data_IF_892678216847
#
_entry.id   IF_892678216847
#
_cell.length_a   1.000
_cell.length_b   1.000
_cell.length_c   1.000
_cell.angle_alpha   90.00
_cell.angle_beta   90.00
_cell.angle_gamma   90.00
#
_symmetry.space_group_name_H-M   'P 1'
#
loop_
_entity.id
_entity.type
_entity.pdbx_description
1 polymer ?
#
# COMPACT_ATOMS: atom_id res chain seq x y z
N UNK A 1 5.26 2.35 21.88
CA UNK A 1 5.80 3.53 20.72
C UNK A 1 4.63 3.68 19.64
N UNK A 2 4.26 4.74 19.76
CA UNK A 2 3.01 4.70 18.38
C UNK A 2 4.15 4.98 17.39
N UNK A 3 4.96 3.86 16.79
CA UNK A 3 5.40 4.12 15.71
C UNK A 3 4.91 4.13 13.98
N UNK A 4 5.22 5.08 13.24
CA UNK A 4 4.64 5.26 12.12
C UNK A 4 5.69 4.53 10.66
N UNK A 5 5.60 4.07 10.47
CA UNK A 5 6.76 4.21 9.00
C UNK A 5 6.14 3.72 8.03
N UNK A 6 6.39 4.51 7.03
CA UNK A 6 5.90 4.55 5.51
C UNK A 6 7.29 4.46 4.78
N UNK A 7 7.17 3.69 3.58
CA UNK A 7 8.56 3.83 2.83
C UNK A 7 7.28 3.58 1.23
N UNK A 8 8.37 3.87 0.11
CA UNK A 8 8.10 4.05 -0.90
C UNK A 8 9.48 3.18 -1.74
N UNK A 9 9.80 2.14 -2.30
CA UNK A 9 10.64 1.43 -2.41
C UNK A 9 10.68 0.44 -3.85
N UNK A 10 11.60 1.18 -4.90
CA UNK A 10 11.64 0.34 -6.12
C UNK A 10 11.72 -1.83 -5.62
N UNK A 11 12.89 -1.85 -4.81
CA UNK A 11 13.45 -2.89 -4.02
C UNK A 11 11.86 -4.34 -4.08
N UNK A 12 12.33 -5.34 -4.56
CA UNK A 12 10.64 -6.12 -3.22
C UNK A 12 11.08 -6.33 -2.09
N UNK A 13 10.04 -6.30 -1.25
CA UNK A 13 10.21 -6.98 0.27
C UNK A 13 9.04 -8.06 0.71
N UNK A 14 9.49 -9.26 1.52
CA UNK A 14 8.85 -10.06 1.65
C UNK A 14 7.59 -9.28 2.92
N UNK A 15 6.60 -9.71 2.49
CA UNK A 15 5.36 -8.77 3.85
C UNK A 15 5.69 -9.82 4.77
N UNK A 16 6.02 -10.45 4.74
CA UNK A 16 5.82 -12.03 6.72
C UNK A 16 6.66 -11.35 7.34
N UNK A 17 8.07 -11.20 6.30
CA UNK A 17 9.43 -11.30 6.99
C UNK A 17 9.36 -9.11 7.65
N UNK A 18 8.71 -8.65 6.60
CA UNK A 18 8.59 -7.05 7.10
C UNK A 18 7.49 -7.19 8.16
N UNK A 19 6.01 -7.88 8.16
CA UNK A 19 5.94 -8.14 9.54
C UNK A 19 6.33 -8.65 10.88
N UNK A 20 6.49 -9.67 10.45
CA UNK A 20 8.08 -9.88 11.75
C UNK A 20 8.73 -8.89 12.68
N UNK A 21 9.23 -8.15 11.26
CA UNK A 21 10.43 -7.14 12.63
C UNK A 21 9.43 -5.62 12.78
N UNK A 22 8.29 -5.76 12.24
CA UNK A 22 7.45 -4.96 12.90
C UNK A 22 6.74 -5.09 14.21
N UNK A 23 7.48 -4.26 15.21
CA UNK A 23 7.00 -4.53 16.52
C UNK A 23 5.94 -3.68 17.12
N UNK A 24 5.32 -3.79 17.92
CA UNK A 24 4.39 -3.24 18.44
C UNK A 24 3.27 -4.40 19.73
N UNK A 25 2.87 -3.64 20.95
CA UNK A 25 2.31 -4.73 21.98
C UNK A 25 1.30 -4.66 22.35
N UNK A 26 -0.03 -3.95 21.39
CA UNK A 26 -1.56 -3.97 21.19
C UNK A 26 -2.03 -5.04 20.75
N UNK A 27 -2.99 -5.15 21.44
CA UNK A 27 -3.58 -6.72 21.27
C UNK A 27 -4.15 -7.16 19.90
N UNK A 28 -4.58 -6.18 19.18
CA UNK A 28 -5.16 -6.54 17.61
C UNK A 28 -3.95 -6.04 16.42
N UNK A 29 -4.30 -6.73 15.79
CA UNK A 29 -3.98 -6.05 14.60
C UNK A 29 -4.72 -6.57 12.95
N UNK A 30 -4.91 -5.20 11.81
CA UNK A 30 -5.76 -5.63 10.69
C UNK A 30 -3.93 -5.37 10.03
N UNK A 31 -4.38 -6.56 8.87
CA UNK A 31 -2.78 -6.64 7.46
C UNK A 31 -3.96 -6.51 6.24
N UNK A 32 -3.73 -5.96 5.50
CA UNK A 32 -3.89 -6.20 4.12
C UNK A 32 -2.18 -6.13 3.02
N UNK A 33 -2.03 -7.14 2.12
CA UNK A 33 -1.13 -7.06 1.52
C UNK A 33 -2.04 -7.17 0.18
N UNK A 34 -1.97 -6.44 -0.85
CA UNK A 34 -2.19 -6.16 -1.96
C UNK A 34 -1.01 -6.69 -2.92
N UNK A 35 -1.37 -7.32 -4.17
CA UNK A 35 -0.29 -7.92 -5.07
C UNK A 35 -0.96 -7.51 -6.34
N UNK A 36 -0.01 -7.49 -7.48
CA UNK A 36 -0.43 -7.13 -9.10
C UNK A 36 -0.89 -8.52 -9.45
N UNK A 37 -2.00 -7.90 -9.93
CA UNK A 37 -3.32 -8.69 -10.43
C UNK A 37 -2.68 -9.27 -12.22
N UNK A 38 -2.83 -10.84 -12.49
CA UNK A 38 -2.80 -11.47 -13.37
C UNK A 38 -3.35 -10.96 -14.81
N UNK A 39 -4.10 -10.03 -14.55
CA UNK A 39 -4.49 -9.21 -16.03
C UNK A 39 -4.85 -7.94 -15.92
N UNK A 40 -4.83 -6.94 -16.99
CA UNK A 40 -4.96 -5.75 -17.07
C UNK A 40 -6.71 -5.37 -17.13
N UNK A 41 -6.67 -4.29 -16.90
CA UNK A 41 -7.98 -3.49 -16.46
C UNK A 41 -9.11 -3.75 -17.40
N UNK A 42 -8.64 -4.17 -18.72
CA UNK A 42 -9.26 -4.63 -19.67
C UNK A 42 -9.77 -5.99 -19.85
N UNK A 43 -8.53 -7.11 -18.94
CA UNK A 43 -9.09 -8.51 -19.25
C UNK A 43 -8.39 -9.14 -20.12
N UNK A 44 -7.17 -8.80 -20.59
CA UNK A 44 -5.84 -9.34 -21.20
C UNK A 44 -4.90 -9.69 -20.17
N UNK A 45 -4.13 -10.65 -20.44
CA UNK A 45 -3.19 -10.92 -19.47
C UNK A 45 -2.04 -10.25 -19.29
N UNK A 46 -1.91 -9.83 -18.46
CA UNK A 46 -0.62 -8.19 -17.81
C UNK A 46 0.63 -9.03 -17.74
N UNK A 47 1.23 -8.59 -18.51
CA UNK A 47 3.06 -8.76 -18.50
C UNK A 47 3.59 -8.42 -17.00
N UNK A 48 3.19 -7.39 -16.95
CA UNK A 48 3.96 -6.07 -15.77
C UNK A 48 2.65 -4.70 -15.53
N UNK A 49 2.88 -4.53 -14.15
CA UNK A 49 2.51 -3.06 -13.71
C UNK A 49 3.03 -2.22 -13.38
N UNK A 50 3.97 -1.18 -13.82
CA UNK A 50 4.02 -0.12 -13.63
C UNK A 50 3.45 1.10 -12.77
N UNK A 51 4.45 1.18 -11.73
CA UNK A 51 4.20 2.50 -10.93
C UNK A 51 5.36 3.61 -10.99
N UNK A 52 4.76 4.96 -11.36
CA UNK A 52 5.80 5.94 -11.49
C UNK A 52 4.96 6.79 -9.79
N UNK A 53 6.32 7.27 -9.38
CA UNK A 53 5.93 8.65 -8.66
C UNK A 53 6.41 9.91 -7.91
N UNK A 54 6.14 10.76 -7.51
CA UNK A 54 7.22 11.91 -7.04
C UNK A 54 8.02 11.42 -6.09
N UNK A 55 9.31 11.09 -6.00
CA UNK A 55 10.11 11.10 -4.90
C UNK A 55 10.17 11.43 -3.80
N UNK A 56 9.61 11.78 -2.66
CA UNK A 56 9.82 12.58 -1.56
C UNK A 56 8.41 13.24 -1.50
N UNK A 57 7.65 13.00 -2.06
CA UNK A 57 6.54 13.87 -1.89
C UNK A 57 5.33 12.77 -1.58
N UNK A 58 5.61 11.67 -2.13
CA UNK A 58 4.51 10.01 -2.07
C UNK A 58 4.46 9.85 -0.26
N UNK A 59 5.48 9.52 -0.43
CA UNK A 59 5.97 9.19 0.86
C UNK A 59 5.16 10.31 2.20
N UNK A 60 5.65 11.66 2.04
CA UNK A 60 5.48 12.77 2.48
C UNK A 60 3.72 12.51 3.34
N UNK A 61 2.71 12.35 1.72
CA UNK A 61 1.44 12.80 1.83
C UNK A 61 0.92 11.34 2.44
N UNK A 62 1.45 10.21 2.47
CA UNK A 62 0.98 8.81 2.78
C UNK A 62 1.86 8.86 4.53
N UNK A 63 2.57 9.57 4.62
CA UNK A 63 3.26 9.49 6.57
C UNK A 63 2.09 10.81 6.93
N UNK A 64 1.56 11.84 6.21
CA UNK A 64 0.94 12.63 6.94
C UNK A 64 -0.53 12.27 7.05
N UNK A 65 -0.54 11.71 6.35
CA UNK A 65 -2.58 11.07 5.82
C UNK A 65 -2.41 9.62 7.62
N UNK A 66 -1.35 8.85 7.11
CA UNK A 66 -1.18 7.64 8.31
C UNK A 66 -0.88 8.38 9.55
N UNK A 67 -0.44 9.65 10.07
CA UNK A 67 -0.35 9.91 11.26
C UNK A 67 -2.04 10.60 11.69
N UNK A 68 -2.17 11.16 10.92
CA UNK A 68 -3.92 11.61 10.76
C UNK A 68 -4.94 10.81 11.23
N UNK A 69 -5.09 9.85 10.49
CA UNK A 69 -5.89 8.13 10.37
C UNK A 69 -5.59 7.70 11.84
N UNK A 70 -4.05 7.53 12.04
CA UNK A 70 -3.31 7.02 13.54
C UNK A 70 -3.97 7.36 14.67
N UNK A 71 -4.20 8.91 14.74
CA UNK A 71 -4.75 10.15 16.43
C UNK A 71 -6.31 9.76 15.88
N UNK A 72 -6.97 9.82 14.92
CA UNK A 72 -8.69 9.70 14.46
C UNK A 72 -8.88 8.39 14.55
N UNK A 73 -8.70 7.48 15.02
CA UNK A 73 -9.15 5.86 14.94
C UNK A 73 -8.05 5.59 16.22
N UNK A 74 -7.37 6.32 16.88
CA UNK A 74 -7.08 5.53 18.04
C UNK A 74 -6.12 4.45 18.07
N UNK A 75 -5.32 4.53 17.30
CA UNK A 75 -4.62 3.01 16.70
C UNK A 75 -3.10 3.12 17.52
N UNK A 76 -2.60 2.04 17.59
CA UNK A 76 -1.16 2.07 17.55
C UNK A 76 -0.14 1.77 16.58
N UNK A 77 0.73 1.58 16.16
CA UNK A 77 1.58 1.51 15.23
C UNK A 77 1.04 1.32 14.02
N UNK A 78 1.94 2.01 12.74
CA UNK A 78 1.22 1.67 12.01
C UNK A 78 3.06 1.43 10.52
N UNK A 79 2.22 0.75 9.86
CA UNK A 79 3.34 -0.29 8.54
C UNK A 79 2.78 0.04 7.00
N UNK A 80 2.91 1.79 6.60
CA UNK A 80 2.90 1.14 4.74
C UNK A 80 3.96 1.21 4.47
N UNK A 81 4.31 -0.31 3.36
CA UNK A 81 5.21 -0.53 2.36
C UNK A 81 4.94 -0.62 1.07
N UNK A 82 5.15 0.68 0.23
CA UNK A 82 4.37 0.65 -1.83
C UNK A 82 5.71 0.02 -2.20
N UNK A 83 5.75 -0.64 -3.22
CA UNK A 83 6.67 -0.90 -4.27
C UNK A 83 6.35 0.18 -5.44
N UNK A 84 7.59 0.40 -5.86
CA UNK A 84 7.10 1.75 -7.32
C UNK A 84 8.26 0.52 -8.43
N UNK A 85 8.08 1.16 -9.75
CA UNK A 85 8.98 0.66 -11.02
C UNK A 85 7.98 -0.34 -11.34
N UNK A 86 8.64 -1.33 -11.97
CA UNK A 86 8.01 -2.46 -12.94
C UNK A 86 7.56 -3.76 -12.52
N UNK A 87 6.56 -4.26 -11.69
CA UNK A 87 6.71 -5.58 -10.79
C UNK A 87 5.12 -6.36 -12.02
N UNK A 88 5.91 -7.41 -11.58
CA UNK A 88 5.30 -9.15 -12.65
C UNK A 88 3.83 -9.14 -11.74
N UNK A 89 3.21 -10.16 -12.46
CA UNK A 89 1.66 -10.73 -11.98
C UNK A 89 2.02 -11.19 -10.43
N UNK A 90 1.34 -11.25 -9.05
CA UNK A 90 1.50 -12.15 -8.31
C UNK A 90 2.53 -11.78 -7.09
N UNK A 91 3.29 -10.25 -7.98
CA UNK A 91 4.48 -9.54 -6.82
C UNK A 91 3.66 -8.59 -5.87
N UNK A 92 4.17 -8.90 -4.52
CA UNK A 92 4.08 -8.12 -2.99
C UNK A 92 3.70 -6.28 -3.62
N UNK A 93 2.77 -5.94 -4.22
CA UNK A 93 2.52 -4.23 -4.17
C UNK A 93 2.88 -3.24 -3.42
N UNK A 94 1.91 -3.54 -2.18
CA UNK A 94 1.84 -2.73 -1.13
C UNK A 94 1.17 -4.23 0.02
N UNK A 95 1.99 -3.25 1.59
CA UNK A 95 1.56 -3.65 2.48
C UNK A 95 1.31 -3.09 3.52
N UNK A 96 -0.06 -2.97 4.14
CA UNK A 96 -0.44 -1.57 5.06
C UNK A 96 -0.70 -3.25 6.62
N UNK A 97 -0.20 -2.63 7.63
CA UNK A 97 -0.61 -2.93 8.91
C UNK A 97 -0.72 -2.08 9.83
N UNK A 98 -1.77 -1.91 10.80
CA UNK A 98 -1.76 -1.28 12.01
C UNK A 98 -2.58 -1.97 13.20
N UNK A 99 -1.96 -1.95 14.22
CA UNK A 99 -2.18 -2.02 15.27
C UNK A 99 -3.22 -1.44 16.11
N UNK A 100 -3.85 -2.06 17.72
CA UNK A 100 -4.73 -1.21 17.51
C UNK A 100 -5.35 -1.99 19.08
N UNK A 101 -5.50 -1.49 20.66
CA UNK A 101 -5.63 -2.37 21.69
C UNK A 101 -7.64 -2.74 21.18
N UNK A 102 -7.80 -2.52 20.19
CA UNK A 102 -9.13 -2.93 19.64
C UNK A 102 -9.17 -3.13 18.46
N UNK A 103 -9.85 -4.54 17.67
CA UNK A 103 -9.79 -4.68 16.08
C UNK A 103 -10.42 -3.81 15.22
N UNK A 104 -11.78 -3.28 15.96
CA UNK A 104 -12.21 -2.21 15.78
C UNK A 104 -11.56 -0.78 14.65
N UNK A 105 -10.60 -0.40 15.77
CA UNK A 105 -9.65 0.70 15.84
C UNK A 105 -8.71 0.47 14.83
N UNK A 106 -8.27 -0.82 14.69
CA UNK A 106 -7.09 -1.49 13.82
C UNK A 106 -7.67 -1.36 12.23
N UNK A 107 -9.10 -2.11 12.20
CA UNK A 107 -9.42 -2.12 10.81
C UNK A 107 -9.86 -0.91 9.98
N UNK A 108 -10.73 -0.09 11.01
CA UNK A 108 -11.21 0.98 10.59
C UNK A 108 -10.34 2.04 9.65
N UNK A 109 -9.13 1.87 10.54
CA UNK A 109 -8.02 3.14 10.33
C UNK A 109 -6.86 2.02 8.98
N UNK A 110 -7.17 0.74 9.44
CA UNK A 110 -6.55 0.03 7.86
C UNK A 110 -7.28 0.42 6.84
N UNK A 111 -8.72 0.81 6.97
CA UNK A 111 -9.63 0.71 5.67
C UNK A 111 -9.51 2.15 4.96
N UNK A 112 -9.26 2.99 6.06
CA UNK A 112 -9.03 4.54 5.55
C UNK A 112 -7.45 4.95 4.86
N UNK A 113 -6.65 3.54 5.35
CA UNK A 113 -5.38 4.48 4.59
C UNK A 113 -5.61 3.66 3.12
N UNK A 114 -5.96 2.56 3.07
CA UNK A 114 -5.98 1.61 2.04
C UNK A 114 -6.70 3.00 0.88
N UNK A 115 -8.08 3.26 1.55
CA UNK A 115 -8.55 4.44 0.24
C UNK A 115 -7.94 5.93 0.07
N UNK A 116 -7.19 6.15 1.37
CA UNK A 116 -6.47 7.13 0.62
C UNK A 116 -5.13 6.80 -0.37
N UNK A 117 -4.61 5.41 -0.23
CA UNK A 117 -3.27 5.24 -0.90
C UNK A 117 -3.98 5.07 -2.56
N UNK A 118 -5.19 4.60 -2.70
CA UNK A 118 -6.32 4.04 -3.94
C UNK A 118 -6.43 5.21 -4.86
N UNK A 119 -7.17 6.82 -3.74
CA UNK A 119 -7.36 7.71 -4.58
C UNK A 119 -6.48 9.27 -4.33
N UNK A 120 -5.82 9.21 -3.12
CA UNK A 120 -5.33 10.17 -3.01
C UNK A 120 -3.43 10.29 -3.60
N UNK A 121 -3.08 8.94 -2.71
CA UNK A 121 -1.37 9.05 -3.04
C UNK A 121 -1.50 9.40 -4.41
N UNK A 122 0.25 9.87 -4.42
CA UNK A 122 0.05 10.65 -6.48
C UNK A 122 1.07 9.75 -6.94
N UNK A 123 0.65 8.48 -7.45
CA UNK A 123 1.05 6.72 -8.11
C UNK A 123 0.29 7.18 -9.55
N UNK A 124 1.59 7.30 -10.57
CA UNK A 124 0.75 6.54 -11.63
C UNK A 124 0.96 5.25 -12.45
N UNK A 125 0.15 4.87 -12.77
CA UNK A 125 0.09 2.92 -13.05
C UNK A 125 0.44 3.18 -14.49
N UNK A 126 0.74 2.45 -14.78
CA UNK A 126 0.97 1.94 -16.00
C UNK A 126 1.13 0.11 -16.60
N UNK A 127 -0.14 -0.41 -17.68
CA UNK A 127 -0.13 -1.41 -17.47
C UNK A 127 0.36 -2.13 -18.94
N UNK A 128 1.65 -3.15 -18.79
CA UNK A 128 2.32 -3.89 -19.99
C UNK A 128 1.42 -5.22 -20.11
N UNK A 129 1.12 -5.30 -22.07
CA UNK A 129 0.68 -6.46 -22.73
C UNK A 129 0.89 -6.69 -23.76
N UNK A 130 1.64 -7.58 -24.38
CA UNK A 130 1.92 -7.74 -25.64
C UNK A 130 3.18 -6.82 -25.97
N UNK A 131 3.97 -6.37 -25.17
CA UNK A 131 5.08 -5.37 -25.11
C UNK A 131 5.01 -3.88 -25.08
N UNK A 132 3.09 -3.77 -25.04
CA UNK A 132 2.72 -2.58 -24.57
C UNK A 132 2.23 -2.12 -23.48
N UNK A 133 2.68 -0.87 -23.14
CA UNK A 133 2.64 -0.14 -21.92
C UNK A 133 1.25 1.22 -22.40
N UNK A 134 0.31 0.56 -21.23
CA UNK A 134 -0.83 1.98 -21.54
C UNK A 134 -1.43 2.65 -20.16
N UNK A 135 -1.41 3.74 -19.69
CA UNK A 135 -1.53 4.40 -18.76
C UNK A 135 -3.11 4.38 -18.57
N UNK A 136 -3.08 4.17 -17.11
CA UNK A 136 -4.40 3.77 -16.40
C UNK A 136 -4.96 5.64 -16.31
N UNK A 137 -6.33 5.78 -16.95
CA UNK A 137 -6.55 7.50 -16.11
C UNK A 137 -7.18 7.14 -15.06
N UNK A 138 -7.92 5.78 -14.52
CA UNK A 138 -8.79 5.94 -13.10
C UNK A 138 -8.09 4.82 -12.42
N UNK A 139 -7.92 4.95 -11.15
CA UNK A 139 -8.17 4.04 -10.18
C UNK A 139 -9.63 3.02 -10.22
N UNK A 140 -9.25 1.70 -10.34
CA UNK A 140 -10.11 0.47 -9.96
C UNK A 140 -11.13 0.96 -8.88
N UNK A 141 -12.61 1.31 -8.78
CA UNK A 141 -13.43 1.43 -7.76
C UNK A 141 -13.11 0.13 -7.05
N UNK A 142 -13.90 0.22 -5.43
CA UNK A 142 -13.71 -0.72 -4.28
C UNK A 142 -14.84 -1.73 -4.86
#
# INVERSE_FOLDING_TARGET
MTGCRVEVCPDPFDPWQQLALWCGDAAAAAIFIGRVRPTTMDGRPLEALELEHFPGLCERQITAMAQRLQQEHQAGPILVLHRVGKLAPGEPIVLVAVQADRRGAAQRCSAALLEHLKHQAPFWKREWCAGQGTWLVANTPL
#
